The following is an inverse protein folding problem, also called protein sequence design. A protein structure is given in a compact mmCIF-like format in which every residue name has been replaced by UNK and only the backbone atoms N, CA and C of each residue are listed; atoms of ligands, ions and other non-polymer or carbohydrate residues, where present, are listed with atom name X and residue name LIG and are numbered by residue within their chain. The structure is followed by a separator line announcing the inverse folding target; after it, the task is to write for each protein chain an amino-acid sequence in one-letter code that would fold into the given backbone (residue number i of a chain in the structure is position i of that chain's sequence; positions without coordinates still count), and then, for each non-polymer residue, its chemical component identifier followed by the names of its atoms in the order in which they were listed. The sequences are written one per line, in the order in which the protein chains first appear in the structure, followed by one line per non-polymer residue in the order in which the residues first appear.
data_IF_921638441073
#
_entry.id   IF_921638441073
#
_cell.length_a   1.000
_cell.length_b   1.000
_cell.length_c   1.000
_cell.angle_alpha   90.00
_cell.angle_beta   90.00
_cell.angle_gamma   90.00
#
_symmetry.space_group_name_H-M   'P 1'
#
loop_
_entity.id
_entity.type
_entity.pdbx_description
1 polymer ?
#
# COMPACT_ATOMS: atom_id res chain seq x y z
N UNK A 1 42.35 3.31 -12.98
CA UNK A 1 40.99 2.67 -11.82
C UNK A 1 40.48 3.75 -11.48
N UNK A 2 39.18 4.39 -12.05
CA UNK A 2 38.19 5.00 -11.50
C UNK A 2 38.04 5.29 -10.49
N UNK A 3 38.37 5.65 -8.83
CA UNK A 3 37.49 5.93 -8.09
C UNK A 3 36.14 5.94 -7.87
N UNK A 4 35.33 4.66 -7.75
CA UNK A 4 33.67 5.16 -7.65
C UNK A 4 33.23 5.98 -6.11
N UNK A 5 32.86 7.50 -6.96
CA UNK A 5 32.23 7.97 -5.87
C UNK A 5 31.24 7.32 -4.85
N UNK A 6 31.68 7.99 -3.47
CA UNK A 6 31.30 7.89 -2.43
C UNK A 6 29.81 8.07 -2.14
N UNK A 7 28.87 9.31 -3.48
CA UNK A 7 27.60 9.26 -3.52
C UNK A 7 27.36 9.90 -4.74
N UNK A 8 25.97 9.19 -5.70
CA UNK A 8 25.44 9.08 -6.85
C UNK A 8 24.95 10.76 -7.27
N UNK A 9 24.61 10.78 -8.41
CA UNK A 9 24.32 12.35 -8.79
C UNK A 9 22.72 12.57 -8.27
N UNK A 10 22.24 11.52 -8.43
CA UNK A 10 20.90 11.30 -7.80
C UNK A 10 20.98 11.51 -6.56
N UNK A 11 21.11 11.25 -5.21
CA UNK A 11 21.30 11.44 -4.07
C UNK A 11 21.50 12.85 -3.51
N UNK A 12 22.62 13.30 -4.83
CA UNK A 12 23.04 15.52 -4.55
C UNK A 12 21.47 15.71 -5.04
N UNK A 13 21.07 15.46 -5.55
CA UNK A 13 19.77 15.96 -6.32
C UNK A 13 18.74 15.83 -5.66
N UNK A 14 18.71 14.86 -4.93
CA UNK A 14 17.51 14.41 -4.23
C UNK A 14 17.79 15.37 -2.96
N UNK A 15 19.04 15.43 -2.21
CA UNK A 15 19.24 15.89 -1.16
C UNK A 15 19.29 17.39 -0.92
N UNK A 16 19.54 18.10 -2.59
CA UNK A 16 19.13 19.19 -2.91
C UNK A 16 17.45 19.54 -2.94
N UNK A 17 16.79 19.05 -3.69
CA UNK A 17 15.74 18.91 -3.67
C UNK A 17 14.78 19.34 -2.04
N UNK A 18 14.96 17.74 -1.34
CA UNK A 18 14.81 18.00 0.43
C UNK A 18 14.97 19.48 0.87
N UNK A 19 16.11 20.27 0.81
CA UNK A 19 16.68 21.70 1.28
C UNK A 19 15.67 22.79 0.25
N UNK A 20 15.48 22.45 -0.60
CA UNK A 20 14.05 23.70 -1.34
C UNK A 20 12.69 23.36 -0.74
N UNK A 21 12.50 22.24 -0.38
CA UNK A 21 10.84 21.63 0.06
C UNK A 21 11.12 22.19 1.50
N UNK A 22 12.37 22.82 2.23
CA UNK A 22 12.40 23.28 3.28
C UNK A 22 12.56 24.40 3.41
N UNK A 23 12.02 24.92 2.44
CA UNK A 23 12.86 26.97 2.67
C UNK A 23 14.00 26.84 2.46
N UNK A 24 15.12 26.15 2.40
CA UNK A 24 16.54 26.67 2.44
C UNK A 24 16.80 26.69 1.16
N UNK A 25 17.57 27.47 0.72
CA UNK A 25 18.63 27.54 -0.37
C UNK A 25 19.52 26.39 -0.31
N UNK A 26 19.62 25.44 -1.55
CA UNK A 26 20.48 24.88 -1.79
C UNK A 26 21.88 25.18 -1.95
N UNK A 27 23.09 24.90 -1.01
CA UNK A 27 24.19 25.17 -1.74
C UNK A 27 25.03 23.92 -1.44
N UNK A 28 26.27 24.38 -2.14
CA UNK A 28 26.87 22.69 -1.88
C UNK A 28 27.51 22.07 -0.37
N UNK A 29 27.68 22.98 0.74
CA UNK A 29 27.97 22.92 1.59
C UNK A 29 27.06 22.27 2.37
N UNK A 30 25.59 23.03 2.73
CA UNK A 30 24.26 22.45 2.90
C UNK A 30 23.87 21.23 2.03
N UNK A 31 23.75 20.59 1.03
CA UNK A 31 23.69 19.61 0.21
C UNK A 31 24.58 18.87 0.58
N UNK A 32 26.10 18.84 1.11
CA UNK A 32 26.94 17.94 1.47
C UNK A 32 26.40 17.62 2.99
N UNK A 33 26.04 18.16 4.03
CA UNK A 33 25.45 18.00 4.99
C UNK A 33 24.20 17.08 5.37
N UNK A 34 23.05 17.37 4.42
CA UNK A 34 22.18 16.51 3.96
C UNK A 34 22.59 15.24 4.06
N UNK A 35 23.87 14.89 2.87
CA UNK A 35 24.54 13.58 2.57
C UNK A 35 25.05 12.82 3.57
N UNK A 36 25.44 13.74 4.86
CA UNK A 36 26.34 13.21 6.17
C UNK A 36 27.74 13.15 5.75
N UNK A 37 28.18 14.23 5.89
CA UNK A 37 29.35 15.01 4.91
C UNK A 37 29.93 14.03 3.90
N UNK A 38 29.21 13.35 3.38
CA UNK A 38 29.90 12.80 1.99
C UNK A 38 29.84 13.25 0.81
N UNK A 39 31.35 13.20 -0.35
CA UNK A 39 30.93 13.86 -1.80
C UNK A 39 31.64 15.13 -1.41
N UNK A 40 32.49 15.40 -2.40
CA UNK A 40 33.28 16.12 -2.59
C UNK A 40 32.39 17.89 -3.02
N UNK A 41 32.70 19.11 -2.33
CA UNK A 41 31.89 20.01 -2.98
C UNK A 41 32.26 20.71 -4.10
N UNK A 42 33.25 20.51 -4.66
CA UNK A 42 33.29 20.74 -6.41
C UNK A 42 32.27 19.85 -7.28
N UNK A 43 31.91 18.68 -7.16
CA UNK A 43 30.95 17.71 -7.44
C UNK A 43 29.62 17.94 -7.23
N UNK A 44 29.71 18.31 -6.36
CA UNK A 44 28.09 18.55 -5.92
C UNK A 44 27.65 20.21 -6.57
N UNK A 45 28.53 21.16 -5.96
CA UNK A 45 28.30 22.15 -6.87
C UNK A 45 28.34 22.04 -8.85
N UNK A 46 29.13 21.13 -8.93
CA UNK A 46 28.86 20.99 -10.76
C UNK A 46 27.39 20.16 -10.87
N UNK A 47 27.16 19.28 -10.68
CA UNK A 47 25.86 18.32 -10.30
C UNK A 47 24.45 19.54 -10.07
N UNK A 48 24.40 20.16 -9.25
CA UNK A 48 23.94 21.36 -8.94
C UNK A 48 23.30 21.81 -9.96
N UNK A 49 24.20 22.41 -9.93
CA UNK A 49 24.23 23.58 -11.28
C UNK A 49 23.76 23.11 -12.93
N UNK A 50 24.18 22.21 -12.71
CA UNK A 50 23.67 21.49 -14.27
C UNK A 50 22.25 20.71 -14.54
N UNK A 51 22.00 20.61 -12.75
CA UNK A 51 20.43 20.22 -12.30
C UNK A 51 19.45 21.61 -12.86
N UNK A 52 20.00 22.48 -12.44
CA UNK A 52 19.38 24.22 -12.41
C UNK A 52 18.96 24.42 -14.08
N UNK A 53 20.13 24.27 -14.23
CA UNK A 53 20.48 24.62 -16.15
C UNK A 53 19.75 23.84 -16.66
N UNK A 54 19.74 22.66 -16.63
CA UNK A 54 18.46 21.83 -17.31
C UNK A 54 17.18 21.97 -17.03
N UNK A 55 16.61 22.54 -15.75
CA UNK A 55 15.34 22.71 -15.51
C UNK A 55 14.83 24.26 -15.59
N UNK A 56 15.45 25.01 -16.04
CA UNK A 56 15.34 25.94 -16.61
C UNK A 56 15.36 26.68 -18.33
N UNK A 57 15.95 25.36 -18.68
CA UNK A 57 16.19 25.45 -20.11
C UNK A 57 14.30 25.55 -20.68
N UNK A 58 14.36 26.92 -21.64
CA UNK A 58 13.10 27.18 -22.11
C UNK A 58 13.27 26.08 -23.52
N UNK A 59 11.93 25.75 -23.36
CA UNK A 59 11.44 24.87 -24.71
C UNK A 59 11.87 25.27 -25.80
N UNK A 60 12.43 26.72 -26.02
CA UNK A 60 12.87 27.47 -27.22
C UNK A 60 14.18 27.85 -26.78
N UNK A 61 15.31 28.18 -27.80
CA UNK A 61 16.38 28.85 -27.96
C UNK A 61 16.00 30.27 -27.75
N UNK A 62 16.21 30.95 -26.58
CA UNK A 62 15.95 32.51 -26.33
C UNK A 62 17.37 33.39 -26.86
N UNK A 63 18.11 32.97 -27.46
CA UNK A 63 18.74 33.75 -28.71
C UNK A 63 18.48 34.43 -29.65
N UNK A 64 16.90 34.50 -30.15
CA UNK A 64 16.51 35.79 -31.25
C UNK A 64 16.34 36.82 -30.32
N UNK A 65 16.92 37.91 -30.74
CA UNK A 65 16.90 39.10 -30.71
C UNK A 65 15.23 39.75 -30.46
N UNK A 66 14.47 39.72 -29.62
CA UNK A 66 13.60 40.60 -29.15
C UNK A 66 12.31 41.25 -30.55
N UNK A 67 11.46 39.61 -31.10
CA UNK A 67 10.30 39.64 -31.81
C UNK A 67 9.46 39.42 -30.93
N UNK A 68 8.57 40.09 -30.30
CA UNK A 68 7.57 39.76 -29.48
C UNK A 68 6.31 40.02 -30.26
N UNK A 69 5.57 39.37 -29.97
CA UNK A 69 3.81 39.02 -30.39
C UNK A 69 3.57 40.38 -31.15
N UNK A 70 4.04 41.57 -30.71
CA UNK A 70 3.83 43.20 -30.93
C UNK A 70 4.64 43.42 -32.42
N UNK A 71 5.15 42.69 -32.10
CA UNK A 71 5.90 43.05 -33.47
C UNK A 71 5.10 42.48 -34.86
N UNK A 72 4.30 41.55 -34.80
CA UNK A 72 4.04 41.18 -35.93
C UNK A 72 2.40 41.79 -36.42
N UNK A 73 2.40 41.78 -37.87
CA UNK A 73 1.56 42.40 -38.87
C UNK A 73 0.17 42.02 -38.17
N UNK A 74 -0.57 43.17 -37.87
CA UNK A 74 -1.98 42.81 -37.39
C UNK A 74 -2.86 41.41 -37.62
N UNK A 75 -2.81 41.24 -39.07
CA UNK A 75 -3.45 39.81 -39.32
C UNK A 75 -2.97 38.94 -38.67
N UNK A 76 -1.41 38.53 -38.85
CA UNK A 76 -0.77 37.74 -37.54
C UNK A 76 -0.96 37.62 -36.69
N UNK A 77 -0.71 38.74 -35.68
CA UNK A 77 -1.41 38.22 -34.30
C UNK A 77 -2.44 38.46 -34.28
N UNK A 78 -3.28 38.84 -34.92
CA UNK A 78 -5.22 38.45 -34.52
C UNK A 78 -5.14 37.05 -34.79
N UNK A 79 -4.62 36.49 -35.91
CA UNK A 79 -4.73 35.39 -35.74
C UNK A 79 -3.91 34.03 -34.95
N UNK A 80 -2.75 34.67 -34.43
CA UNK A 80 -1.98 33.87 -33.30
C UNK A 80 -3.10 33.94 -31.90
N UNK A 81 -3.63 35.41 -31.43
CA UNK A 81 -4.62 35.38 -30.48
C UNK A 81 -5.84 34.52 -30.85
N UNK A 82 -6.59 34.31 -31.90
CA UNK A 82 -7.55 33.56 -31.63
C UNK A 82 -6.76 32.24 -31.78
N UNK A 83 -5.74 31.62 -32.05
CA UNK A 83 -5.33 29.89 -32.30
C UNK A 83 -4.71 30.04 -30.67
N UNK A 84 -4.67 31.12 -29.50
CA UNK A 84 -4.28 30.80 -28.79
C UNK A 84 -5.65 30.87 -27.77
N UNK A 85 -6.69 31.64 -27.92
CA UNK A 85 -7.69 31.32 -27.32
C UNK A 85 -8.66 30.21 -27.63
N UNK A 86 -8.53 29.16 -28.65
CA UNK A 86 -8.70 28.05 -29.04
C UNK A 86 -7.69 27.19 -28.36
N UNK A 87 -7.04 26.72 -28.36
CA UNK A 87 -6.05 25.97 -27.99
C UNK A 87 -6.31 25.51 -26.03
N UNK A 88 -6.29 27.57 -25.45
CA UNK A 88 -6.69 27.79 -23.65
C UNK A 88 -7.89 27.03 -23.47
N UNK A 89 -8.98 27.00 -24.13
CA UNK A 89 -10.44 26.83 -24.23
C UNK A 89 -10.19 24.74 -24.29
N UNK A 90 -9.72 24.69 -25.22
CA UNK A 90 -9.27 22.55 -25.67
C UNK A 90 -8.79 22.45 -24.68
N UNK A 91 -7.49 23.28 -24.11
CA UNK A 91 -6.64 21.92 -22.70
C UNK A 91 -8.19 22.21 -21.54
N UNK A 92 -8.74 23.63 -21.21
CA UNK A 92 -9.60 23.62 -19.98
C UNK A 92 -10.50 22.90 -20.63
N UNK A 93 -11.57 22.02 -21.45
CA UNK A 93 -12.38 21.31 -21.41
C UNK A 93 -11.74 20.08 -21.74
N UNK A 94 -10.54 19.59 -22.20
CA UNK A 94 -9.98 18.50 -21.92
C UNK A 94 -9.17 18.51 -20.74
N UNK A 95 -9.19 19.43 -19.34
CA UNK A 95 -9.13 19.49 -18.02
C UNK A 95 -10.39 19.07 -17.53
N UNK A 96 -11.44 19.59 -17.68
CA UNK A 96 -12.76 19.05 -17.42
C UNK A 96 -13.30 17.57 -17.51
N UNK A 97 -12.77 17.36 -18.42
CA UNK A 97 -13.13 15.99 -19.38
C UNK A 97 -12.18 14.69 -18.15
N UNK A 98 -11.00 15.13 -18.19
CA UNK A 98 -9.68 14.01 -17.43
C UNK A 98 -10.57 14.11 -16.20
N UNK A 99 -10.95 15.17 -15.54
CA UNK A 99 -11.11 15.03 -14.34
C UNK A 99 -12.44 14.43 -14.13
N UNK A 100 -13.52 14.78 -14.85
CA UNK A 100 -14.88 13.69 -14.51
C UNK A 100 -14.86 12.02 -15.55
N UNK A 101 -13.47 11.82 -16.41
CA UNK A 101 -13.53 10.64 -16.31
C UNK A 101 -12.56 9.64 -15.00
N UNK A 102 -11.51 10.53 -14.34
CA UNK A 102 -11.12 10.32 -13.03
C UNK A 102 -11.90 10.06 -12.09
N UNK A 103 -13.36 10.54 -12.12
CA UNK A 103 -14.31 10.68 -11.08
C UNK A 103 -14.92 9.78 -11.22
N UNK A 104 -15.59 9.06 -12.44
CA UNK A 104 -16.11 7.81 -12.53
C UNK A 104 -15.51 6.60 -12.51
N UNK A 105 -13.61 6.91 -12.56
CA UNK A 105 -13.45 5.66 -12.59
C UNK A 105 -12.96 5.04 -11.40
N UNK A 106 -12.86 6.43 -10.43
CA UNK A 106 -13.03 6.08 -8.89
C UNK A 106 -14.32 5.52 -8.27
N UNK A 107 -15.07 6.23 -8.60
CA UNK A 107 -16.81 5.58 -8.17
C UNK A 107 -17.01 4.44 -8.72
N UNK A 108 -16.47 3.65 -9.74
CA UNK A 108 -16.58 2.33 -10.15
C UNK A 108 -15.80 1.65 -9.52
N UNK A 109 -14.37 1.85 -9.02
CA UNK A 109 -13.40 1.23 -8.24
C UNK A 109 -13.77 1.23 -6.84
N UNK A 110 -14.61 2.23 -6.37
CA UNK A 110 -15.35 2.32 -4.84
C UNK A 110 -16.58 1.53 -5.00
N UNK A 111 -17.06 1.26 -5.49
CA UNK A 111 -18.04 0.63 -5.50
C UNK A 111 -17.76 -1.19 -5.78
N UNK A 112 -17.01 -1.36 -6.46
CA UNK A 112 -16.23 -2.65 -6.74
C UNK A 112 -15.81 -3.41 -5.51
N UNK A 113 -14.90 -2.01 -4.34
CA UNK A 113 -14.49 -2.68 -3.29
C UNK A 113 -15.23 -2.85 -2.31
N UNK A 114 -15.99 -1.74 -2.06
CA UNK A 114 -17.71 -1.99 -1.41
C UNK A 114 -18.26 -3.43 -1.19
N UNK A 115 -18.41 -4.12 -2.69
CA UNK A 115 -19.04 -5.40 -3.05
C UNK A 115 -18.22 -6.06 -2.46
N UNK A 116 -16.56 -6.25 -2.62
CA UNK A 116 -15.73 -7.25 -2.41
C UNK A 116 -15.53 -7.37 -0.92
N UNK A 117 -15.72 -5.85 -0.51
CA UNK A 117 -15.70 -6.17 1.78
C UNK A 117 -17.40 -6.90 1.82
N UNK A 118 -18.45 -6.43 1.65
CA UNK A 118 -19.68 -6.92 1.77
C UNK A 118 -19.79 -8.52 1.36
N UNK A 119 -19.17 -9.08 0.74
CA UNK A 119 -19.00 -10.03 0.43
C UNK A 119 -17.94 -11.25 1.07
N UNK A 120 -16.88 -10.24 1.36
CA UNK A 120 -16.12 -11.03 2.54
C UNK A 120 -16.37 -10.99 3.70
N UNK A 121 -17.22 -9.77 4.21
CA UNK A 121 -17.82 -10.02 5.80
C UNK A 121 -18.67 -11.21 5.96
N UNK A 122 -20.01 -11.61 4.42
CA UNK A 122 -21.06 -12.51 4.48
C UNK A 122 -20.73 -14.15 4.54
N UNK A 123 -19.47 -13.76 3.93
CA UNK A 123 -18.12 -15.16 4.23
C UNK A 123 -18.03 -15.67 5.68
N UNK A 124 -17.48 -14.28 6.20
CA UNK A 124 -17.10 -14.92 7.72
C UNK A 124 -18.22 -15.09 8.40
N UNK A 125 -19.44 -14.21 8.10
CA UNK A 125 -20.47 -14.84 9.00
C UNK A 125 -20.97 -16.30 8.98
N UNK A 126 -20.80 -16.55 7.80
CA UNK A 126 -21.42 -18.02 7.81
C UNK A 126 -20.08 -18.91 8.35
N UNK A 127 -19.03 -18.53 7.69
CA UNK A 127 -17.75 -19.52 8.99
C UNK A 127 -18.21 -19.17 10.28
N UNK A 128 -18.05 -18.17 10.90
CA UNK A 128 -18.57 -18.34 12.41
C UNK A 128 -19.43 -18.94 12.38
N UNK A 129 -21.02 -18.83 11.86
CA UNK A 129 -22.03 -20.20 12.53
C UNK A 129 -21.41 -21.17 12.16
N UNK A 130 -20.95 -21.52 10.61
CA UNK A 130 -20.69 -23.21 10.62
C UNK A 130 -19.69 -23.52 11.90
N UNK A 131 -18.40 -22.62 12.06
CA UNK A 131 -17.59 -22.91 13.28
C UNK A 131 -19.05 -23.12 14.93
N UNK A 132 -19.53 -22.26 14.89
CA UNK A 132 -20.44 -22.65 15.91
C UNK A 132 -21.27 -23.77 15.93
N UNK A 133 -21.70 -23.91 14.95
CA UNK A 133 -22.25 -25.46 14.54
C UNK A 133 -21.91 -26.64 14.84
N UNK A 134 -20.34 -26.25 14.34
CA UNK A 134 -19.43 -27.31 14.52
C UNK A 134 -19.06 -27.63 15.89
N UNK A 135 -18.48 -26.54 17.24
CA UNK A 135 -18.73 -26.64 18.55
C UNK A 135 -19.87 -26.89 19.05
N UNK A 136 -20.86 -26.78 18.86
CA UNK A 136 -22.37 -27.34 19.62
C UNK A 136 -22.49 -28.95 19.34
N UNK A 137 -21.69 -29.03 17.88
CA UNK A 137 -21.96 -30.81 17.50
C UNK A 137 -20.74 -31.75 18.36
N UNK A 138 -19.61 -31.09 18.81
CA UNK A 138 -18.43 -31.25 19.40
C UNK A 138 -18.98 -31.40 21.12
N UNK A 139 -19.83 -30.52 21.03
CA UNK A 139 -19.78 -30.47 22.50
C UNK A 139 -21.23 -31.30 23.21
N UNK A 140 -21.98 -31.94 22.38
CA UNK A 140 -22.80 -32.95 22.19
C UNK A 140 -21.98 -33.92 22.28
N UNK A 141 -21.43 -34.25 21.28
CA UNK A 141 -20.58 -35.87 21.22
C UNK A 141 -19.73 -35.97 22.38
N UNK A 142 -19.54 -34.65 22.98
CA UNK A 142 -18.46 -35.03 24.43
C UNK A 142 -19.10 -35.32 25.55
N UNK A 143 -20.45 -34.33 25.92
CA UNK A 143 -21.39 -35.44 26.25
C UNK A 143 -21.74 -36.69 26.57
N UNK A 144 -22.13 -37.23 25.28
CA UNK A 144 -22.10 -38.65 24.67
C UNK A 144 -21.42 -39.32 25.31
N UNK A 145 -20.17 -39.06 24.61
CA UNK A 145 -19.17 -39.93 25.22
C UNK A 145 -18.58 -40.01 26.70
N UNK A 146 -19.23 -39.10 27.40
CA UNK A 146 -18.71 -38.85 28.90
C UNK A 146 -19.63 -39.40 29.62
N UNK A 147 -21.38 -39.54 28.99
CA UNK A 147 -22.24 -40.50 29.87
C UNK A 147 -21.84 -42.36 29.18
N UNK A 148 -21.73 -42.47 28.63
CA UNK A 148 -21.03 -43.48 27.77
C UNK A 148 -19.40 -44.23 28.90
N UNK A 149 -18.78 -43.50 28.93
CA UNK A 149 -17.84 -43.40 30.20
C UNK A 149 -17.73 -43.79 31.10
N UNK A 150 -19.02 -42.83 32.07
CA UNK A 150 -19.96 -42.63 33.36
C UNK A 150 -20.42 -44.78 33.51
N UNK A 151 -21.03 -44.96 32.30
CA UNK A 151 -21.83 -45.73 32.48
C UNK A 151 -20.95 -47.53 32.20
N UNK A 152 -19.58 -47.49 31.70
CA UNK A 152 -18.56 -48.11 31.30
C UNK A 152 -18.02 -48.46 32.97
N UNK A 153 -17.52 -47.45 33.69
CA UNK A 153 -17.03 -47.32 35.00
C UNK A 153 -17.96 -48.49 36.02
N UNK A 154 -19.03 -47.66 35.73
CA UNK A 154 -20.15 -48.22 36.76
C UNK A 154 -20.44 -49.40 36.64
N UNK A 155 -20.63 -50.06 35.33
CA UNK A 155 -20.59 -51.25 34.96
C UNK A 155 -19.15 -52.56 35.05
N UNK A 156 -18.18 -51.84 34.88
CA UNK A 156 -16.65 -52.12 35.72
C UNK A 156 -16.45 -52.53 36.49
N UNK A 157 -16.83 -51.49 37.95
CA UNK A 157 -17.23 -51.59 39.37
C UNK A 157 -18.11 -52.37 39.76
N UNK A 158 -19.40 -52.60 39.20
CA UNK A 158 -20.04 -53.91 39.57
C UNK A 158 -19.72 -55.32 39.09
N UNK A 159 -18.95 -55.38 38.06
CA UNK A 159 -18.22 -56.76 37.58
C UNK A 159 -17.24 -57.30 38.42
N UNK A 160 -16.47 -55.80 39.24
CA UNK A 160 -15.51 -56.59 39.74
C UNK A 160 -15.58 -56.73 41.67
N UNK A 161 -17.00 -55.88 41.56
CA UNK A 161 -17.52 -56.20 43.33
C UNK A 161 -18.10 -58.11 42.73
N UNK A 162 -19.03 -58.06 41.66
CA UNK A 162 -19.54 -60.00 41.72
C UNK A 162 -18.26 -60.67 41.43
N UNK A 163 -17.09 -60.83 41.12
CA UNK A 163 -16.02 -61.57 40.98
C UNK A 163 -14.93 -61.77 41.82
N UNK A 164 -15.41 -60.32 43.10
CA UNK A 164 -15.06 -60.47 44.17
C UNK A 164 -15.64 -61.35 45.43
N UNK A 165 -17.37 -61.49 45.56
CA UNK A 165 -18.17 -62.38 46.02
C UNK A 165 -17.89 -63.26 45.37
N UNK A 166 -17.84 -64.57 43.94
CA UNK A 166 -17.57 -64.75 43.51
C UNK A 166 -16.40 -66.14 43.93
N UNK A 167 -15.08 -65.38 43.47
CA UNK A 167 -14.25 -65.86 44.25
C UNK A 167 -14.18 -66.30 45.88
N UNK A 168 -14.47 -65.39 46.67
CA UNK A 168 -14.59 -65.54 47.96
C UNK A 168 -16.20 -66.91 48.14
N UNK A 169 -16.75 -66.92 47.42
CA UNK A 169 -17.63 -68.12 47.91
C UNK A 169 -16.74 -69.84 46.71
N UNK A 170 -16.45 -69.56 46.11
CA UNK A 170 -15.33 -70.21 45.21
C UNK A 170 -14.48 -70.94 46.40
N UNK A 171 -13.65 -69.89 47.22
CA UNK A 171 -12.68 -70.31 48.10
C UNK A 171 -13.50 -71.20 49.49
N UNK A 172 -14.79 -70.46 50.10
CA UNK A 172 -15.49 -70.96 51.24
C UNK A 172 -16.18 -72.45 50.27
N UNK A 173 -16.71 -72.72 48.99
CA UNK A 173 -16.42 -73.98 48.99
C UNK A 173 -15.13 -75.14 49.03
N UNK A 174 -13.98 -74.90 48.58
CA UNK A 174 -13.38 -75.54 48.55
C UNK A 174 -12.38 -76.04 50.16
N UNK A 175 -12.89 -75.32 51.12
CA UNK A 175 -12.53 -75.31 52.46
C UNK A 175 -13.03 -76.53 53.38
#
# INVERSE_FOLDING_TARGET
MARHAEVTEQEIIDAALALEQRGKRPNPGAIRKALGDRGGLARIKSIWQRYCDNRDDPLYDSSQDSLTLDSLPNTYAENVQTLIGKVTHAMEHMAIAAYHDAQQLFERRLKSLEATHEQALEHYKESERSADECVQKLESELDELQVELDGLAQQNAKLLIENAEMRGKLEAAKG
#
